data_IF_677922755039
#
_entry.id   IF_677922755039
#
_cell.length_a   1.000
_cell.length_b   1.000
_cell.length_c   1.000
_cell.angle_alpha   90.00
_cell.angle_beta   90.00
_cell.angle_gamma   90.00
#
_symmetry.space_group_name_H-M   'P 1'
#
loop_
_entity.id
_entity.type
_entity.pdbx_description
1 polymer ?
#
# COMPACT_ATOMS: atom_id res chain seq x y z
N UNK A 1 -22.26 14.27 16.63
CA UNK A 1 -21.72 13.14 15.60
C UNK A 1 -20.13 12.78 16.04
N UNK A 2 -20.24 12.43 16.72
CA UNK A 2 -18.53 12.20 17.07
C UNK A 2 -18.25 11.12 16.78
N UNK A 3 -17.95 11.06 14.83
CA UNK A 3 -17.85 9.67 14.35
C UNK A 3 -16.24 9.74 14.70
N UNK A 4 -14.92 8.80 14.65
CA UNK A 4 -14.05 8.90 14.36
C UNK A 4 -13.03 9.56 13.61
N UNK A 5 -12.25 10.28 14.24
CA UNK A 5 -11.29 11.26 13.69
C UNK A 5 -11.06 10.36 12.12
N UNK A 6 -11.01 11.09 10.82
CA UNK A 6 -10.07 10.44 9.49
C UNK A 6 -8.62 10.08 10.02
N UNK A 7 -8.08 8.87 9.70
CA UNK A 7 -6.61 8.77 9.98
C UNK A 7 -6.06 9.56 8.11
N UNK A 8 -4.50 9.67 8.75
CA UNK A 8 -3.59 10.20 7.75
C UNK A 8 -3.64 8.90 6.68
N UNK A 9 -3.65 9.26 5.56
CA UNK A 9 -3.18 8.39 4.01
C UNK A 9 -1.60 7.63 4.74
N UNK A 10 -1.78 6.33 4.63
CA UNK A 10 -0.62 5.63 4.83
C UNK A 10 0.49 6.34 4.13
N UNK A 11 1.74 5.98 4.89
CA UNK A 11 3.14 5.89 4.39
C UNK A 11 2.96 5.12 3.25
N UNK A 12 2.63 3.40 3.38
CA UNK A 12 2.97 2.70 2.39
C UNK A 12 1.72 1.59 2.69
N UNK A 13 0.64 1.12 1.88
CA UNK A 13 -0.06 0.02 1.98
C UNK A 13 0.08 -1.18 0.45
N UNK A 14 0.22 -2.24 0.66
CA UNK A 14 -0.28 -2.73 -0.75
C UNK A 14 -0.96 -3.75 -0.47
N UNK A 15 -1.53 -4.59 -1.94
CA UNK A 15 -2.21 -5.87 -2.01
C UNK A 15 -1.00 -6.72 -2.13
N UNK A 16 -0.90 -7.93 -2.50
CA UNK A 16 0.36 -8.79 -2.62
C UNK A 16 0.01 -10.20 -3.19
N UNK A 17 0.87 -10.73 -3.95
CA UNK A 17 0.95 -12.17 -3.96
C UNK A 17 1.42 -12.96 -4.17
N UNK A 18 1.50 -14.24 -2.60
CA UNK A 18 2.64 -14.77 -1.98
C UNK A 18 2.25 -16.14 -2.88
N UNK A 19 3.39 -16.64 -3.00
CA UNK A 19 3.91 -18.30 -3.87
C UNK A 19 4.87 -18.96 -2.90
N UNK A 20 4.52 -20.67 -2.90
CA UNK A 20 5.24 -21.28 -1.61
C UNK A 20 6.28 -21.23 -2.62
N UNK A 21 7.49 -21.39 -2.23
CA UNK A 21 8.80 -21.78 -2.69
C UNK A 21 8.85 -23.80 -3.17
N UNK A 22 8.38 -24.18 -1.85
CA UNK A 22 7.97 -25.47 -2.14
C UNK A 22 6.96 -26.28 -3.58
N UNK A 23 6.16 -25.44 -3.20
CA UNK A 23 5.23 -25.66 -4.18
C UNK A 23 4.29 -24.21 -4.89
N UNK A 24 5.10 -24.10 -5.94
CA UNK A 24 4.65 -23.14 -7.21
C UNK A 24 3.13 -22.58 -7.33
N UNK A 25 2.34 -23.69 -7.71
CA UNK A 25 0.98 -24.06 -7.70
C UNK A 25 -0.46 -23.41 -6.04
N UNK A 26 1.02 -22.95 -5.27
CA UNK A 26 0.61 -22.82 -3.60
C UNK A 26 0.59 -21.06 -4.08
N UNK A 27 -0.74 -20.19 -3.85
CA UNK A 27 -0.90 -19.11 -3.91
C UNK A 27 -1.77 -18.87 -3.05
N UNK A 28 -1.55 -17.33 -2.61
CA UNK A 28 -2.39 -16.84 -1.47
C UNK A 28 -2.17 -15.51 -1.64
N UNK A 29 -3.14 -14.23 -1.51
CA UNK A 29 -3.75 -13.20 -1.76
C UNK A 29 -3.96 -12.23 -0.64
N UNK A 30 -3.18 -11.33 -0.20
CA UNK A 30 -2.97 -10.34 0.60
C UNK A 30 -3.00 -9.22 0.94
N UNK A 31 -3.26 -8.08 2.15
CA UNK A 31 -3.22 -6.83 2.38
C UNK A 31 -2.07 -6.64 3.13
N UNK A 32 -1.45 -5.33 3.26
CA UNK A 32 -0.95 -4.83 4.62
C UNK A 32 -0.13 -4.08 4.34
N UNK A 33 -0.03 -2.77 4.82
CA UNK A 33 1.15 -1.98 5.04
C UNK A 33 2.72 -1.80 5.27
N UNK A 34 2.82 -3.40 5.86
CA UNK A 34 4.33 -3.88 6.30
C UNK A 34 5.01 -4.93 5.52
N UNK A 35 4.77 -5.38 4.35
CA UNK A 35 5.28 -6.52 3.76
C UNK A 35 6.66 -7.25 4.40
N UNK A 36 7.33 -6.79 4.73
CA UNK A 36 8.60 -7.35 5.99
C UNK A 36 7.94 -8.21 6.83
N UNK A 37 7.27 -7.37 7.58
CA UNK A 37 6.57 -7.88 9.00
C UNK A 37 5.73 -8.90 8.20
N UNK A 38 4.73 -8.82 7.15
CA UNK A 38 3.39 -9.78 7.02
C UNK A 38 4.41 -10.90 6.23
N UNK A 39 5.84 -10.88 5.53
CA UNK A 39 6.15 -11.82 4.79
C UNK A 39 7.04 -12.98 6.19
N UNK A 40 7.51 -12.12 7.36
CA UNK A 40 7.79 -13.15 8.26
C UNK A 40 7.06 -13.78 8.94
N UNK A 41 5.38 -13.45 9.15
CA UNK A 41 4.24 -13.80 9.74
C UNK A 41 4.08 -14.79 8.80
N UNK A 42 3.86 -15.19 7.78
CA UNK A 42 3.46 -15.89 7.03
C UNK A 42 4.52 -17.28 6.55
N UNK A 43 5.78 -17.18 7.38
CA UNK A 43 6.58 -17.94 7.29
C UNK A 43 7.16 -18.24 8.71
N UNK A 44 6.07 -18.13 9.65
CA UNK A 44 6.29 -18.73 10.85
C UNK A 44 7.59 -18.06 11.83
N UNK A 45 8.03 -16.88 11.31
CA UNK A 45 9.14 -16.16 12.30
C UNK A 45 8.49 -15.31 12.99
N UNK A 46 7.39 -14.71 12.87
CA UNK A 46 6.64 -13.77 13.69
C UNK A 46 5.20 -14.19 13.96
N UNK A 47 4.50 -13.92 15.26
CA UNK A 47 3.47 -14.31 15.36
C UNK A 47 2.09 -13.70 13.93
N UNK A 48 1.27 -14.28 13.88
CA UNK A 48 -0.19 -13.50 13.11
C UNK A 48 0.20 -13.82 11.73
N UNK A 49 0.10 -14.84 11.63
CA UNK A 49 0.24 -15.50 9.74
C UNK A 49 -1.14 -16.16 9.75
N UNK A 50 -1.64 -15.57 8.62
CA UNK A 50 -2.95 -16.39 8.33
C UNK A 50 -3.06 -17.92 8.27
N UNK A 51 -4.25 -18.55 8.93
CA UNK A 51 -4.21 -19.73 8.85
C UNK A 51 -4.12 -20.37 7.42
N UNK A 52 -4.36 -20.52 6.69
CA UNK A 52 -3.79 -20.83 5.09
C UNK A 52 -2.29 -20.95 4.55
N UNK A 53 -1.63 -19.87 5.61
CA UNK A 53 -0.13 -20.18 4.99
C UNK A 53 0.79 -20.83 6.24
N UNK A 54 -0.17 -21.28 7.49
CA UNK A 54 0.67 -21.84 8.31
C UNK A 54 0.98 -23.41 8.33
N UNK A 55 0.36 -23.79 6.96
CA UNK A 55 0.85 -25.53 6.94
C UNK A 55 2.87 -25.36 6.27
N UNK A 56 3.63 -26.10 7.63
CA UNK A 56 5.20 -26.06 6.91
C UNK A 56 5.42 -26.48 6.06
N UNK A 57 4.73 -27.89 5.24
CA UNK A 57 4.77 -28.38 4.28
C UNK A 57 4.87 -27.35 2.94
N UNK A 58 4.47 -25.89 3.12
CA UNK A 58 4.02 -24.97 1.79
C UNK A 58 5.43 -23.82 2.09
N UNK A 59 5.73 -23.68 3.52
CA UNK A 59 6.47 -23.06 4.21
C UNK A 59 7.87 -23.40 2.90
N UNK A 60 8.90 -22.29 3.33
CA UNK A 60 8.88 -21.44 2.98
C UNK A 60 8.10 -20.43 1.76
N UNK A 61 7.35 -19.22 1.96
CA UNK A 61 6.34 -18.67 1.33
C UNK A 61 7.15 -16.99 0.89
N UNK A 62 7.20 -16.66 -0.49
CA UNK A 62 7.69 -15.65 -0.93
C UNK A 62 6.72 -14.66 -1.28
N UNK A 63 6.96 -13.13 -1.26
CA UNK A 63 6.27 -11.88 -2.12
C UNK A 63 6.47 -12.35 -3.61
N UNK A 64 5.40 -12.85 -4.74
CA UNK A 64 6.21 -12.92 -5.78
C UNK A 64 5.84 -11.27 -6.35
N UNK A 65 4.46 -10.79 -6.50
CA UNK A 65 4.74 -9.42 -7.09
C UNK A 65 3.91 -8.35 -5.63
N UNK A 66 3.53 -7.37 -5.71
CA UNK A 66 3.07 -6.11 -4.73
C UNK A 66 2.58 -5.14 -5.74
N UNK A 67 0.48 -4.72 -5.24
CA UNK A 67 0.12 -3.57 -5.94
C UNK A 67 0.61 -2.76 -4.63
N UNK A 68 1.13 -1.35 -4.77
CA UNK A 68 1.46 -0.70 -3.68
C UNK A 68 0.80 0.77 -4.32
N UNK A 69 0.82 1.64 -3.05
CA UNK A 69 0.54 2.96 -3.65
C UNK A 69 -1.24 2.74 -3.37
N UNK A 70 -1.86 2.13 -2.64
CA UNK A 70 -3.11 2.79 -2.15
C UNK A 70 -3.08 3.94 -0.60
N UNK A 71 -4.50 4.75 -1.12
CA UNK A 71 -4.29 5.81 -0.53
C UNK A 71 -5.04 5.82 0.39
N UNK A 72 -5.90 4.80 0.79
CA UNK A 72 -6.43 4.19 2.10
C UNK A 72 -6.72 2.87 2.61
N UNK A 73 -6.71 2.22 3.26
CA UNK A 73 -7.10 0.77 4.24
C UNK A 73 -7.87 0.30 3.53
N UNK A 74 -9.12 1.31 3.50
CA UNK A 74 -9.93 0.47 2.72
C UNK A 74 -10.15 0.17 1.11
N UNK A 75 -9.68 1.10 0.48
CA UNK A 75 -9.02 1.11 -0.85
C UNK A 75 -8.37 -0.02 -1.17
N UNK A 76 -7.08 -0.84 -0.44
CA UNK A 76 -6.64 -1.77 -0.32
C UNK A 76 -7.55 -3.10 -0.23
N UNK A 77 -8.50 -2.87 1.29
CA UNK A 77 -8.87 -4.24 1.32
C UNK A 77 -10.29 -4.93 -0.33
N UNK A 78 -10.60 -3.44 -0.12
CA UNK A 78 -11.82 -3.56 -1.72
C UNK A 78 -11.11 -4.14 -2.59
N UNK A 79 -9.57 -3.95 -3.05
CA UNK A 79 -9.03 -4.63 -4.05
C UNK A 79 -8.60 -5.53 -3.75
N UNK A 80 -8.11 -6.10 -2.17
CA UNK A 80 -7.72 -7.76 -2.07
C UNK A 80 -8.98 -8.71 -2.08
N UNK A 81 -10.11 -7.81 -1.44
CA UNK A 81 -11.60 -8.73 -2.14
C UNK A 81 -11.99 -9.11 -3.65
N UNK A 82 -11.68 -8.09 -3.71
CA UNK A 82 -11.91 -8.28 -5.79
C UNK A 82 -11.25 -9.04 -6.40
N UNK A 83 -9.87 -9.18 -5.81
CA UNK A 83 -8.65 -9.94 -6.60
C UNK A 83 -8.41 -11.41 -5.67
N UNK A 84 -9.32 -11.95 -4.39
CA UNK A 84 -9.49 -13.00 -3.80
C UNK A 84 -10.72 -13.58 -4.88
N UNK A 85 -11.57 -12.75 -4.73
CA UNK A 85 -13.00 -13.29 -5.38
C UNK A 85 -12.92 -12.79 -6.36
N UNK A 86 -12.83 -12.89 -7.68
CA UNK A 86 -12.89 -12.72 -8.82
C UNK A 86 -14.53 -13.00 -9.88
N UNK A 87 -15.16 -13.82 -9.69
CA UNK A 87 -16.28 -14.25 -9.80
C UNK A 87 -17.25 -13.40 -8.96
N UNK A 88 -16.95 -13.18 -8.11
CA UNK A 88 -17.93 -12.02 -7.12
C UNK A 88 -17.74 -10.82 -7.14
N UNK A 89 -16.89 -10.17 -7.99
CA UNK A 89 -16.29 -8.79 -7.86
C UNK A 89 -16.99 -8.32 -9.37
N UNK A 90 -17.95 -6.74 -9.09
CA UNK A 90 -18.44 -6.36 -9.84
C UNK A 90 -17.39 -5.57 -10.77
N UNK A 91 -16.13 -5.91 -10.60
CA UNK A 91 -15.10 -4.82 -11.07
C UNK A 91 -14.30 -5.65 -12.24
N UNK A 92 -14.92 -7.26 -12.15
CA UNK A 92 -14.40 -8.67 -13.12
C UNK A 92 -15.49 -9.64 -13.85
N UNK A 93 -16.80 -8.49 -13.53
CA UNK A 93 -17.96 -8.95 -14.70
C UNK A 93 -17.94 -8.97 -16.10
N UNK A 94 -18.10 -10.14 -16.86
CA UNK A 94 -17.62 -10.45 -17.91
C UNK A 94 -18.72 -9.77 -18.75
N UNK A 95 -18.44 -8.62 -19.79
CA UNK A 95 -19.34 -8.13 -20.20
C UNK A 95 -20.75 -8.94 -21.97
N UNK A 96 -20.49 -10.22 -21.47
CA UNK A 96 -20.77 -11.56 -22.05
C UNK A 96 -21.86 -11.90 -21.42
N UNK A 97 -22.34 -11.77 -19.85
CA UNK A 97 -23.00 -12.85 -19.20
C UNK A 97 -24.77 -12.63 -19.95
N UNK A 98 -25.01 -12.12 -20.81
CA UNK A 98 -26.44 -11.80 -21.01
C UNK A 98 -26.50 -13.56 -22.34
N UNK A 99 -25.17 -13.99 -22.25
CA UNK A 99 -25.42 -15.35 -22.33
C UNK A 99 -25.51 -16.72 -21.63
N UNK A 100 -26.36 -16.72 -20.56
CA UNK A 100 -26.17 -17.77 -19.78
C UNK A 100 -26.62 -19.16 -20.27
N UNK A 101 -25.57 -19.54 -20.99
CA UNK A 101 -25.33 -21.58 -21.48
C UNK A 101 -25.87 -21.58 -20.40
N UNK A 102 -27.09 -22.18 -20.54
CA UNK A 102 -27.91 -23.82 -19.35
C UNK A 102 -26.85 -24.60 -20.24
N UNK A 103 -25.79 -25.44 -19.39
CA UNK A 103 -25.31 -26.22 -19.70
C UNK A 103 -26.47 -27.53 -18.94
N UNK A 104 -26.93 -28.02 -20.22
CA UNK A 104 -28.12 -29.51 -20.29
C UNK A 104 -27.09 -30.69 -20.92
N UNK A 105 -27.56 -31.02 -19.61
CA UNK A 105 -26.96 -32.57 -20.13
C UNK A 105 -27.31 -33.32 -21.44
N UNK A 106 -27.10 -33.80 -22.20
CA UNK A 106 -27.40 -34.05 -23.88
C UNK A 106 -27.94 -35.63 -23.51
N UNK A 107 -28.28 -36.38 -22.74
CA UNK A 107 -28.63 -37.40 -22.41
C UNK A 107 -30.13 -37.51 -21.73
N UNK A 108 -29.93 -36.25 -20.75
CA UNK A 108 -31.41 -36.47 -19.71
C UNK A 108 -31.51 -35.05 -19.50
N UNK A 109 -31.15 -34.11 -20.25
CA UNK A 109 -32.29 -32.87 -19.89
C UNK A 109 -32.16 -32.02 -18.83
N UNK A 110 -30.98 -32.38 -17.89
CA UNK A 110 -31.07 -32.07 -16.41
C UNK A 110 -29.75 -31.07 -16.77
N UNK A 111 -30.48 -29.85 -15.90
CA UNK A 111 -29.05 -28.59 -16.01
C UNK A 111 -28.26 -29.74 -14.84
N UNK A 112 -27.04 -29.37 -15.36
CA UNK A 112 -25.71 -30.28 -14.63
C UNK A 112 -25.52 -29.50 -13.62
N UNK A 113 -25.77 -29.94 -12.46
CA UNK A 113 -24.76 -29.32 -11.35
C UNK A 113 -23.57 -28.73 -11.07
N UNK A 114 -23.31 -27.38 -10.86
CA UNK A 114 -22.24 -26.85 -10.73
C UNK A 114 -21.32 -27.87 -9.79
N UNK A 115 -19.76 -27.87 -10.52
CA UNK A 115 -19.16 -28.67 -10.06
C UNK A 115 -18.98 -28.36 -8.21
N UNK A 116 -18.59 -29.03 -7.29
CA UNK A 116 -18.50 -28.29 -5.99
C UNK A 116 -17.25 -28.44 -5.42
N UNK A 117 -15.99 -28.34 -5.79
CA UNK A 117 -14.87 -28.27 -5.98
C UNK A 117 -14.54 -26.81 -7.07
N UNK A 118 -13.96 -25.90 -5.90
CA UNK A 118 -13.68 -25.28 -6.94
C UNK A 118 -11.84 -24.69 -7.25
N UNK A 119 -11.61 -25.43 -8.08
CA UNK A 119 -11.02 -25.77 -8.84
C UNK A 119 -9.11 -24.54 -8.53
N UNK A 120 -8.22 -24.82 -7.52
CA UNK A 120 -7.45 -24.19 -7.35
C UNK A 120 -6.84 -23.14 -8.38
N UNK A 121 -7.12 -22.17 -8.63
CA UNK A 121 -6.69 -20.92 -9.61
C UNK A 121 -5.03 -20.58 -10.17
N UNK A 122 -4.71 -20.99 -11.07
CA UNK A 122 -3.61 -20.27 -11.59
C UNK A 122 -3.08 -19.85 -11.54
N UNK A 123 -1.48 -19.25 -11.54
CA UNK A 123 -1.02 -17.94 -11.37
C UNK A 123 -1.41 -17.15 -12.72
N UNK A 124 -1.25 -17.52 -13.81
CA UNK A 124 -2.10 -16.77 -15.44
C UNK A 124 -3.33 -16.46 -14.87
N UNK A 125 -4.37 -17.00 -14.25
CA UNK A 125 -5.60 -16.41 -13.72
C UNK A 125 -5.44 -15.39 -12.91
N UNK A 126 -4.70 -15.49 -11.81
CA UNK A 126 -4.46 -14.78 -10.47
C UNK A 126 -4.19 -13.20 -11.24
N UNK A 127 -3.08 -13.15 -12.78
CA UNK A 127 -2.36 -12.30 -12.89
C UNK A 127 -3.36 -11.87 -14.28
N UNK A 128 -4.48 -12.27 -14.61
CA UNK A 128 -5.69 -12.15 -15.97
C UNK A 128 -6.22 -11.22 -14.52
N UNK A 129 -6.73 -11.42 -13.63
CA UNK A 129 -7.71 -10.76 -13.04
C UNK A 129 -6.80 -9.44 -12.34
N UNK A 130 -5.84 -9.50 -12.12
CA UNK A 130 -5.15 -7.96 -11.37
C UNK A 130 -5.00 -7.38 -12.99
N UNK A 131 -4.68 -7.61 -13.64
CA UNK A 131 -4.86 -6.63 -15.25
C UNK A 131 -6.42 -6.03 -15.28
N UNK A 132 -6.88 -6.71 -15.24
CA UNK A 132 -8.83 -6.19 -15.31
C UNK A 132 -9.14 -5.66 -14.29
N UNK A 133 -8.43 -5.55 -12.62
CA UNK A 133 -8.65 -4.59 -11.76
C UNK A 133 -7.80 -3.59 -12.04
N UNK A 134 -6.73 -3.61 -12.27
CA UNK A 134 -6.16 -2.37 -12.23
C UNK A 134 -6.79 -1.79 -13.86
N UNK A 135 -7.43 -1.83 -14.61
CA UNK A 135 -8.23 -1.05 -15.37
C UNK A 135 -9.68 -1.06 -14.92
N UNK A 136 -10.21 -1.15 -13.92
CA UNK A 136 -11.48 -0.80 -13.16
C UNK A 136 -11.58 0.57 -13.38
N UNK A 137 -12.72 0.71 -13.61
CA UNK A 137 -13.32 2.41 -13.25
C UNK A 137 -12.82 2.66 -11.90
N UNK A 138 -12.79 2.03 -10.72
CA UNK A 138 -12.72 2.36 -9.30
C UNK A 138 -10.95 2.58 -8.82
N UNK A 139 -10.27 1.60 -9.72
CA UNK A 139 -8.71 1.54 -9.32
C UNK A 139 -7.86 2.18 -9.92
N UNK A 140 -8.30 2.75 -11.69
CA UNK A 140 -7.40 2.93 -12.80
C UNK A 140 -7.40 4.27 -12.04
N UNK A 141 -8.13 5.09 -11.49
CA UNK A 141 -7.61 6.54 -11.00
C UNK A 141 -6.48 6.87 -10.39
N UNK A 142 -6.17 5.76 -9.16
CA UNK A 142 -5.38 5.90 -8.15
C UNK A 142 -4.38 5.63 -8.68
N UNK A 143 -3.13 6.00 -7.51
CA UNK A 143 -1.58 5.59 -8.14
C UNK A 143 -0.78 5.04 -8.17
N UNK A 144 -1.79 3.71 -8.25
CA UNK A 144 -1.52 2.39 -7.98
C UNK A 144 0.15 1.91 -8.74
N UNK A 145 0.77 1.24 -8.32
CA UNK A 145 1.86 0.50 -8.93
C UNK A 145 2.19 -0.69 -8.73
N UNK A 146 2.45 -1.62 -9.76
CA UNK A 146 2.79 -3.27 -9.79
C UNK A 146 4.33 -3.47 -9.60
N UNK A 147 4.75 -3.98 -8.54
CA UNK A 147 5.99 -4.31 -8.57
C UNK A 147 6.29 -5.48 -8.52
N UNK A 148 7.02 -6.20 -9.27
CA UNK A 148 7.63 -7.56 -9.28
C UNK A 148 8.80 -7.91 -9.30
N UNK A 149 8.70 -8.83 -7.80
CA UNK A 149 10.19 -9.68 -7.12
C UNK A 149 10.77 -10.81 -8.14
N UNK A 150 9.72 -11.37 -8.76
CA UNK A 150 10.22 -12.76 -9.46
C UNK A 150 9.95 -12.96 -10.74
N UNK A 151 11.24 -12.72 -11.60
CA UNK A 151 11.32 -12.63 -13.00
C UNK A 151 10.42 -13.72 -14.09
N UNK A 152 10.43 -14.89 -13.19
CA UNK A 152 8.99 -15.94 -14.05
C UNK A 152 8.03 -15.70 -13.74
N UNK A 153 7.19 -14.92 -12.59
CA UNK A 153 6.26 -14.59 -12.96
C UNK A 153 5.75 -13.42 -13.63
N UNK A 154 6.63 -11.94 -13.71
CA UNK A 154 6.80 -11.07 -14.85
C UNK A 154 6.80 -11.77 -15.70
N UNK A 155 7.21 -12.42 -16.61
CA UNK A 155 7.25 -13.54 -17.49
C UNK A 155 5.93 -13.86 -17.78
N UNK A 156 5.23 -14.36 -17.23
CA UNK A 156 3.98 -14.88 -17.24
C UNK A 156 2.57 -13.34 -17.32
N UNK A 157 2.99 -12.48 -16.65
CA UNK A 157 2.67 -11.12 -17.02
C UNK A 157 2.71 -9.91 -18.42
N UNK A 158 3.69 -10.72 -18.83
CA UNK A 158 4.28 -9.89 -20.02
C UNK A 158 3.55 -10.76 -21.34
N UNK A 159 3.22 -12.01 -21.20
CA UNK A 159 2.74 -12.92 -22.09
C UNK A 159 1.56 -12.49 -22.31
N UNK A 160 0.96 -12.15 -21.04
CA UNK A 160 -1.11 -12.05 -20.97
C UNK A 160 -0.75 -10.58 -21.56
N UNK A 161 -0.04 -9.61 -21.03
CA UNK A 161 -0.16 -7.90 -21.17
C UNK A 161 -0.09 -8.15 -23.08
N UNK A 162 0.97 -8.84 -23.60
CA UNK A 162 1.29 -8.63 -24.95
C UNK A 162 0.51 -9.39 -25.79
N UNK A 163 -0.38 -10.27 -25.59
CA UNK A 163 -1.91 -10.71 -26.10
C UNK A 163 -3.01 -10.15 -25.79
N UNK A 164 -3.17 -9.16 -25.12
CA UNK A 164 -4.85 -8.64 -24.62
C UNK A 164 -4.24 -6.62 -25.33
N UNK A 165 -5.62 -6.76 -26.31
CA UNK A 165 -5.06 -5.50 -26.88
C UNK A 165 -5.56 -4.05 -26.08
N UNK A 166 -6.21 -4.00 -24.80
CA UNK A 166 -6.20 -3.68 -23.89
C UNK A 166 -5.29 -3.18 -22.99
N UNK A 167 -4.61 -1.77 -23.11
CA UNK A 167 -3.27 -1.24 -22.36
C UNK A 167 -3.47 -0.82 -20.91
N UNK A 168 -2.61 -0.98 -19.99
CA UNK A 168 -2.80 -0.41 -18.72
C UNK A 168 -3.14 1.14 -18.97
N UNK A 169 -4.00 1.84 -18.05
CA UNK A 169 -3.78 3.21 -18.20
C UNK A 169 -2.30 4.06 -17.31
N UNK A 170 -2.04 5.01 -18.23
CA UNK A 170 -0.90 5.74 -18.24
C UNK A 170 -0.15 5.95 -17.11
N UNK A 171 -1.85 6.19 -15.86
CA UNK A 171 -0.82 6.35 -14.80
C UNK A 171 -0.26 5.43 -13.73
N UNK A 172 -0.52 3.83 -14.45
CA UNK A 172 -0.38 2.94 -13.17
C UNK A 172 1.26 2.15 -13.91
N UNK A 173 1.87 2.66 -12.81
CA UNK A 173 3.34 1.96 -13.19
C UNK A 173 4.00 0.84 -12.94
N UNK A 174 4.82 -0.44 -13.86
CA UNK A 174 5.03 -1.41 -13.47
C UNK A 174 6.72 -1.17 -13.16
N UNK A 175 7.12 -2.02 -12.18
CA UNK A 175 8.17 -1.79 -11.40
C UNK A 175 8.84 -2.97 -11.45
N UNK A 176 10.22 -3.23 -11.97
CA UNK A 176 10.92 -4.56 -12.03
C UNK A 176 11.97 -4.43 -10.70
N UNK A 177 11.89 -5.67 -9.72
CA UNK A 177 12.54 -5.74 -8.95
C UNK A 177 13.19 -6.81 -8.39
N UNK A 178 13.84 -6.97 -7.55
CA UNK A 178 14.76 -8.56 -7.16
C UNK A 178 15.54 -9.37 -7.81
N UNK A 179 14.83 -10.54 -8.44
CA UNK A 179 15.54 -10.94 -9.31
C UNK A 179 14.89 -10.53 -10.78
N UNK A 180 14.36 -9.87 -11.35
CA UNK A 180 14.47 -9.29 -12.48
C UNK A 180 15.49 -8.46 -12.62
N UNK A 181 16.07 -7.10 -11.80
CA UNK A 181 16.81 -6.48 -12.24
C UNK A 181 18.24 -6.87 -13.38
N UNK A 182 18.50 -8.39 -13.04
CA UNK A 182 19.50 -8.72 -14.01
C UNK A 182 18.83 -8.96 -15.45
N UNK A 183 17.55 -8.75 -15.67
CA UNK A 183 16.78 -9.54 -16.59
C UNK A 183 16.56 -8.00 -17.77
N UNK A 184 17.04 -6.79 -17.43
CA UNK A 184 16.91 -5.94 -17.79
C UNK A 184 18.35 -4.95 -18.66
N UNK A 185 18.58 -5.26 -19.94
CA UNK A 185 19.90 -4.15 -20.12
C UNK A 185 19.07 -3.27 -20.95
N UNK A 186 20.05 -2.30 -20.25
CA UNK A 186 20.20 -0.97 -20.29
C UNK A 186 18.78 -0.21 -20.26
N UNK A 187 17.94 -0.69 -18.72
CA UNK A 187 16.92 -0.29 -18.02
C UNK A 187 17.64 1.83 -18.36
N UNK A 188 17.34 2.23 -19.54
CA UNK A 188 16.80 3.42 -18.95
C UNK A 188 15.36 3.87 -18.05
N UNK A 189 16.10 4.54 -17.50
CA UNK A 189 15.57 4.89 -15.92
C UNK A 189 14.02 4.99 -16.26
N UNK A 190 13.22 4.54 -16.44
CA UNK A 190 11.89 5.54 -16.16
C UNK A 190 12.07 5.87 -14.53
N UNK A 191 12.35 7.58 -14.42
CA UNK A 191 12.56 8.23 -13.64
C UNK A 191 11.38 8.60 -13.36
N UNK A 192 11.81 7.88 -11.54
CA UNK A 192 11.26 8.19 -10.55
C UNK A 192 10.91 7.16 -9.37
N UNK A 193 11.68 6.21 -9.55
CA UNK A 193 11.50 5.23 -8.33
C UNK A 193 12.48 4.10 -8.67
N UNK A 194 13.55 4.91 -7.70
CA UNK A 194 14.52 3.43 -7.50
C UNK A 194 13.85 1.74 -7.08
N UNK A 195 14.72 1.16 -8.11
CA UNK A 195 15.22 -0.36 -7.37
C UNK A 195 14.96 -0.50 -5.52
N UNK A 196 14.04 -1.18 -4.97
CA UNK A 196 13.87 -1.40 -3.73
C UNK A 196 15.22 -2.77 -3.29
N UNK A 197 15.48 -3.66 -4.72
CA UNK A 197 16.15 -4.61 -4.93
C UNK A 197 15.79 -5.84 -4.24
N UNK A 198 15.06 -5.42 -2.77
CA UNK A 198 14.45 -6.66 -1.95
C UNK A 198 13.08 -6.50 -1.47
N UNK A 199 12.20 -6.89 -1.21
CA UNK A 199 11.38 -7.02 -0.23
C UNK A 199 11.60 -5.99 1.23
N UNK A 200 12.82 -6.16 1.59
CA UNK A 200 13.30 -5.65 2.64
C UNK A 200 14.02 -4.36 2.84
N UNK A 201 13.91 -4.31 1.48
CA UNK A 201 14.14 -2.74 1.36
C UNK A 201 13.18 -1.59 0.70
N UNK A 202 11.83 -1.76 0.78
CA UNK A 202 11.01 -1.09 0.33
C UNK A 202 10.89 -0.29 1.83
N UNK A 203 10.64 1.20 1.95
CA UNK A 203 10.63 2.47 2.65
C UNK A 203 8.92 1.94 2.76
N UNK A 204 8.75 2.11 3.65
CA UNK A 204 7.03 1.78 4.33
C UNK A 204 6.65 2.30 5.84
N UNK A 205 7.53 3.54 5.90
CA UNK A 205 6.93 4.73 6.76
C UNK A 205 7.43 5.87 6.06
N UNK A 206 6.92 6.93 7.00
CA UNK A 206 7.09 8.45 6.24
C UNK A 206 8.30 8.92 6.15
N UNK A 207 9.55 8.18 6.01
CA UNK A 207 11.12 8.86 6.27
C UNK A 207 11.29 9.45 4.87
N UNK A 208 10.58 9.04 3.64
CA UNK A 208 10.28 9.66 2.25
C UNK A 208 10.01 11.39 2.34
N UNK A 209 8.81 11.74 3.06
CA UNK A 209 8.35 12.77 3.59
C UNK A 209 9.17 13.99 4.71
N UNK A 210 10.08 13.27 5.13
CA UNK A 210 10.78 14.25 6.79
C UNK A 210 11.05 15.36 6.09
N UNK A 211 11.69 15.57 5.28
CA UNK A 211 12.05 16.67 4.57
C UNK A 211 10.59 17.81 4.53
N UNK A 212 10.14 17.33 3.60
CA UNK A 212 8.84 17.76 2.83
C UNK A 212 7.85 18.26 4.24
N UNK A 213 7.66 17.20 5.57
CA UNK A 213 6.80 17.59 6.72
C UNK A 213 7.70 18.49 7.75
N UNK A 214 9.14 18.71 7.77
CA UNK A 214 9.83 19.59 8.34
C UNK A 214 9.54 20.99 7.58
N UNK A 215 9.81 21.41 6.51
CA UNK A 215 9.83 22.30 5.59
C UNK A 215 8.02 22.82 5.83
N UNK A 216 6.99 22.09 5.67
CA UNK A 216 5.72 22.44 5.77
C UNK A 216 5.24 22.91 7.02
N UNK A 217 5.73 22.00 7.90
CA UNK A 217 5.18 22.57 9.46
C UNK A 217 6.54 23.90 9.91
N UNK A 218 7.58 23.68 10.07
CA UNK A 218 8.26 24.77 10.33
C UNK A 218 7.69 26.56 8.98
N UNK A 219 7.27 25.95 7.79
CA UNK A 219 6.45 27.24 7.11
C UNK A 219 5.41 27.77 7.78
N UNK A 220 4.32 26.94 8.13
CA UNK A 220 3.30 27.13 9.14
C UNK A 220 2.81 27.73 10.49
N UNK A 221 4.39 27.81 11.31
CA UNK A 221 4.61 27.95 12.66
C UNK A 221 3.89 29.85 12.45
N UNK A 222 4.94 30.51 11.41
CA UNK A 222 4.75 31.96 11.31
C UNK A 222 3.84 32.16 9.91
N UNK A 223 2.34 32.74 10.27
CA UNK A 223 1.64 32.41 9.15
C UNK A 223 1.66 34.29 8.22
N UNK A 224 1.70 35.19 9.30
CA UNK A 224 1.62 36.35 9.31
C UNK A 224 1.47 37.07 7.97
N UNK A 225 2.88 36.10 6.87
CA UNK A 225 3.51 36.55 5.73
C UNK A 225 2.78 35.67 4.54
N UNK A 226 1.96 34.35 4.99
CA UNK A 226 1.62 33.71 4.13
C UNK A 226 -0.09 33.98 2.98
N UNK A 227 0.20 34.09 2.14
CA UNK A 227 -0.84 34.57 1.09
C UNK A 227 -0.87 32.87 0.24
N UNK A 228 -1.86 32.35 -0.03
CA UNK A 228 -2.18 31.74 -1.46
C UNK A 228 -2.00 31.82 -2.57
N UNK A 229 -0.91 31.05 -3.50
CA UNK A 229 -0.32 31.70 -4.59
C UNK A 229 -1.45 31.89 -5.59
N UNK A 230 -2.77 30.76 -5.09
CA UNK A 230 -3.58 30.94 -6.52
C UNK A 230 -4.79 32.60 -6.04
N UNK A 231 -5.73 32.27 -5.26
CA UNK A 231 -6.31 33.54 -4.59
C UNK A 231 -5.62 34.66 -4.11
N UNK A 232 -4.55 34.48 -3.47
CA UNK A 232 -3.81 36.12 -3.09
C UNK A 232 -4.06 36.41 -1.95
N UNK A 233 -5.16 35.35 -1.12
CA UNK A 233 -5.88 36.07 0.29
C UNK A 233 -4.72 35.51 1.42
N UNK A 234 -4.72 35.81 2.40
CA UNK A 234 -4.13 35.13 3.26
C UNK A 234 -4.22 33.82 3.48
N UNK A 235 -3.72 33.09 4.13
CA UNK A 235 -3.90 31.55 4.80
C UNK A 235 -3.89 31.17 6.13
N UNK A 236 -4.67 30.75 6.91
CA UNK A 236 -4.85 30.79 8.02
C UNK A 236 -4.70 29.01 8.47
N UNK A 237 -3.64 28.43 9.03
CA UNK A 237 -3.55 27.36 9.08
C UNK A 237 -4.30 26.60 10.15
N UNK A 238 -5.02 27.28 11.29
CA UNK A 238 -5.98 26.78 12.26
C UNK A 238 -7.48 26.44 11.75
N UNK A 239 -7.86 27.20 10.49
CA UNK A 239 -9.37 27.42 10.15
C UNK A 239 -8.95 26.78 8.76
N UNK A 240 -7.80 26.82 7.68
CA UNK A 240 -8.23 26.42 6.42
C UNK A 240 -7.18 24.86 6.49
N UNK A 241 -7.40 23.92 5.53
CA UNK A 241 -6.85 22.95 4.77
C UNK A 241 -5.68 23.85 4.01
N UNK A 242 -4.20 23.91 4.33
CA UNK A 242 -3.52 24.32 3.84
C UNK A 242 -2.19 23.78 3.19
N UNK A 243 -2.16 23.68 1.94
CA UNK A 243 -0.92 22.26 0.64
C UNK A 243 0.31 23.56 0.69
N UNK A 244 1.22 22.82 0.97
CA UNK A 244 2.74 23.44 1.03
C UNK A 244 3.12 22.45 -0.53
N UNK A 245 4.05 23.32 -1.54
CA UNK A 245 4.66 22.92 -2.54
C UNK A 245 5.97 21.78 -2.38
N UNK A 246 5.61 20.30 -2.71
CA UNK A 246 6.93 19.49 -2.35
C UNK A 246 8.01 19.63 -2.64
N UNK A 247 8.54 20.81 -3.71
CA UNK A 247 9.69 20.93 -3.80
C UNK A 247 10.46 21.55 -2.93
N UNK A 248 11.99 21.16 -2.52
CA UNK A 248 12.64 21.58 -1.38
C UNK A 248 13.22 23.56 -1.54
N UNK A 249 13.30 23.68 -2.28
CA UNK A 249 13.59 25.04 -3.24
C UNK A 249 12.20 26.15 -3.26
N UNK A 250 10.89 25.45 -2.94
CA UNK A 250 9.51 26.27 -3.34
C UNK A 250 8.95 26.47 -2.05
N UNK A 251 8.44 28.15 -1.59
CA UNK A 251 7.41 28.23 -0.73
C UNK A 251 5.91 28.57 -0.88
N UNK A 252 5.47 27.95 -2.35
CA UNK A 252 4.20 28.03 -2.78
C UNK A 252 3.44 27.39 -1.60
N UNK A 253 2.49 28.19 -1.15
CA UNK A 253 1.91 27.57 -0.04
C UNK A 253 -0.02 28.08 -1.23
N UNK A 254 -0.95 27.35 -0.70
CA UNK A 254 -2.12 27.67 -1.25
C UNK A 254 -3.47 26.88 -0.28
N UNK A 255 -4.90 27.37 -0.49
CA UNK A 255 -5.83 26.39 -0.08
C UNK A 255 -5.71 25.24 -0.84
N UNK A 256 -6.20 24.25 -0.08
CA UNK A 256 -6.25 22.69 -1.16
C UNK A 256 -7.44 22.88 -1.73
N UNK A 257 -8.49 23.61 -1.86
CA UNK A 257 -9.51 23.55 -3.28
C UNK A 257 -8.76 25.04 -3.97
N UNK A 258 -8.22 25.82 -3.42
CA UNK A 258 -7.36 26.49 -4.56
C UNK A 258 -6.25 26.09 -5.60
N UNK A 259 -5.54 24.70 -4.85
CA UNK A 259 -4.91 24.31 -5.90
C UNK A 259 -5.54 23.33 -6.58
N UNK A 260 -6.37 22.16 -5.61
CA UNK A 260 -6.96 21.26 -6.75
C UNK A 260 -7.78 21.71 -7.99
N UNK A 261 -8.51 22.73 -7.48
CA UNK A 261 -9.14 23.40 -8.87
C UNK A 261 -8.15 23.70 -10.14
N UNK A 262 -7.48 24.65 -9.55
CA UNK A 262 -5.86 24.64 -10.80
C UNK A 262 -5.57 24.20 -11.58
N UNK A 263 -5.18 22.66 -10.62
CA UNK A 263 -4.76 21.65 -11.23
C UNK A 263 -5.82 20.66 -12.21
N UNK A 264 -7.40 20.39 -11.66
CA UNK A 264 -7.89 20.31 -12.82
C UNK A 264 -8.37 20.79 -13.84
N UNK A 265 -7.99 22.59 -13.65
CA UNK A 265 -8.52 23.37 -14.74
C UNK A 265 -7.70 23.04 -16.19
N UNK A 266 -6.22 22.55 -15.51
CA UNK A 266 -5.15 22.40 -16.66
C UNK A 266 -4.95 21.03 -17.18
N UNK A 267 -5.84 20.16 -16.72
CA UNK A 267 -6.26 19.42 -17.65
C UNK A 267 -6.63 18.69 -18.61
N UNK A 268 -8.00 19.86 -18.92
CA UNK A 268 -8.91 20.35 -19.64
C UNK A 268 -10.05 18.60 -19.92
N UNK A 269 -9.95 17.88 -18.52
CA UNK A 269 -11.07 16.78 -18.48
C UNK A 269 -11.96 17.39 -17.02
N UNK A 270 -13.09 17.74 -17.96
CA UNK A 270 -14.51 18.24 -16.86
C UNK A 270 -14.64 17.03 -16.28
N UNK A 271 -15.14 15.71 -16.42
CA UNK A 271 -15.18 14.50 -15.84
C UNK A 271 -14.16 14.57 -14.39
N UNK A 272 -13.22 14.53 -14.45
CA UNK A 272 -11.91 14.60 -13.45
C UNK A 272 -12.13 15.02 -11.82
N UNK A 273 -12.41 14.43 -10.91
CA UNK A 273 -12.70 14.91 -9.65
C UNK A 273 -11.39 15.69 -8.86
N UNK A 274 -10.76 14.62 -8.89
CA UNK A 274 -9.36 14.72 -8.64
C UNK A 274 -8.33 14.95 -8.95
N UNK A 275 -7.29 15.91 -8.27
CA UNK A 275 -6.06 15.89 -9.61
C UNK A 275 -5.18 14.62 -9.38
N UNK A 276 -4.58 14.10 -10.40
CA UNK A 276 -3.85 13.40 -10.26
C UNK A 276 -2.49 13.52 -10.26
N UNK A 277 -1.98 14.59 -10.85
CA UNK A 277 -0.67 15.62 -10.85
C UNK A 277 -1.08 16.91 -11.22
N UNK A 278 0.31 17.95 -11.74
CA UNK A 278 0.16 19.14 -12.11
C UNK A 278 1.39 20.41 -12.31
N UNK A 279 1.44 21.21 -12.11
CA UNK A 279 2.59 22.07 -11.84
C UNK A 279 2.32 22.92 -11.01
N UNK A 280 3.23 23.36 -10.34
CA UNK A 280 3.19 24.39 -9.09
C UNK A 280 3.08 25.70 -9.37
N UNK A 281 2.08 26.39 -8.83
CA UNK A 281 1.65 28.36 -9.38
C UNK A 281 2.81 28.54 -9.23
N UNK A 282 3.83 28.45 -8.43
CA UNK A 282 5.04 29.40 -7.84
C UNK A 282 6.07 28.67 -8.81
N UNK A 283 6.75 28.10 -8.47
CA UNK A 283 8.02 27.29 -8.63
C UNK A 283 7.96 26.46 -10.23
N UNK A 284 6.73 26.24 -10.61
CA UNK A 284 6.43 25.60 -12.51
C UNK A 284 6.98 24.62 -12.49
N UNK A 285 7.56 23.60 -11.31
CA UNK A 285 7.43 22.02 -11.14
C UNK A 285 6.58 21.60 -11.39
N UNK A 286 6.80 20.20 -11.79
CA UNK A 286 5.82 19.39 -11.68
C UNK A 286 5.33 18.54 -10.22
N UNK A 287 4.17 18.33 -10.09
CA UNK A 287 3.81 18.20 -8.38
C UNK A 287 3.43 17.14 -8.18
N UNK A 288 3.23 16.08 -7.64
CA UNK A 288 1.91 14.95 -7.61
C UNK A 288 1.25 14.93 -6.44
N UNK A 289 -0.42 15.05 -6.96
CA UNK A 289 -0.94 14.86 -5.58
C UNK A 289 -1.18 14.23 -4.81
N UNK A 290 -1.17 12.88 -4.96
CA UNK A 290 -1.01 11.88 -3.66
C UNK A 290 0.38 12.17 -2.71
N UNK A 291 1.30 12.90 -2.80
CA UNK A 291 2.25 13.74 -2.34
C UNK A 291 2.01 14.37 -1.20
N UNK A 292 1.24 15.42 -2.04
CA UNK A 292 0.76 16.57 -1.12
C UNK A 292 -0.15 16.21 0.11
N UNK A 293 -1.16 15.34 -0.71
CA UNK A 293 -2.45 14.68 0.38
C UNK A 293 -1.46 14.11 1.29
N UNK A 294 -0.72 12.93 0.82
CA UNK A 294 -0.11 12.30 1.91
C UNK A 294 0.83 13.19 3.28
N UNK A 295 1.27 14.36 2.86
CA UNK A 295 1.31 15.34 3.71
C UNK A 295 1.04 15.56 4.45
N UNK A 296 -0.44 16.39 3.71
CA UNK A 296 -1.43 17.45 4.28
C UNK A 296 -2.42 16.28 5.80
N UNK A 297 -2.34 15.43 4.82
CA UNK A 297 -2.82 14.38 5.83
C UNK A 297 -2.57 13.77 7.12
N UNK A 298 -1.27 13.49 6.92
CA UNK A 298 -0.06 13.25 8.10
C UNK A 298 -0.03 14.48 9.18
N UNK A 299 0.07 15.43 8.82
CA UNK A 299 0.14 16.91 9.28
C UNK A 299 -0.22 17.09 10.50
N UNK A 300 -2.13 17.27 9.55
CA UNK A 300 -2.94 17.44 10.37
C UNK A 300 -3.67 16.53 11.29
N UNK A 301 -3.76 15.51 10.44
CA UNK A 301 -4.60 13.96 11.66
C UNK A 301 -3.62 13.56 12.21
N UNK A 302 -2.08 13.16 12.19
CA UNK A 302 -1.30 12.53 13.47
C UNK A 302 0.06 13.38 13.11
N UNK A 303 -0.53 14.50 13.63
CA UNK A 303 0.27 16.00 14.25
C UNK A 303 1.34 15.40 15.40
N UNK A 304 1.02 14.25 16.62
CA UNK A 304 2.36 13.88 17.47
C UNK A 304 3.04 12.60 17.01
N UNK A 305 2.74 11.84 15.81
CA UNK A 305 3.33 11.16 15.00
C UNK A 305 4.43 11.90 13.89
N UNK A 306 3.97 12.99 13.31
CA UNK A 306 5.05 14.05 12.26
C UNK A 306 5.66 14.45 13.50
N UNK A 307 5.38 15.51 14.67
CA UNK A 307 6.35 15.53 15.93
C UNK A 307 7.05 14.52 15.98
N UNK A 308 7.09 13.25 16.32
CA UNK A 308 8.21 12.15 16.47
C UNK A 308 9.23 11.64 15.50
N UNK A 309 8.68 11.74 14.27
CA UNK A 309 9.65 11.57 13.25
C UNK A 309 10.50 12.63 13.05
N UNK A 310 10.16 13.98 13.11
CA UNK A 310 11.34 15.05 12.99
C UNK A 310 11.98 15.00 14.18
N UNK A 311 11.28 14.71 15.75
CA UNK A 311 12.25 14.58 16.79
C UNK A 311 13.32 13.24 16.56
N UNK A 312 13.01 12.30 15.86
CA UNK A 312 14.02 11.20 15.58
C UNK A 312 14.83 11.85 14.25
N UNK A 313 14.48 11.90 13.15
CA UNK A 313 15.46 12.67 11.90
C UNK A 313 16.30 13.80 12.72
N UNK A 314 16.25 14.42 13.91
CA UNK A 314 17.13 15.73 14.05
C UNK A 314 18.26 15.05 15.19
N UNK A 315 17.74 13.82 15.61
CA UNK A 315 18.60 12.71 17.18
C UNK A 315 19.71 11.94 15.53
N UNK A 316 19.49 11.91 14.76
CA UNK A 316 20.07 11.09 13.49
C UNK A 316 21.17 11.66 13.14
N UNK A 317 20.97 13.17 12.73
CA UNK A 317 21.39 14.40 12.31
C UNK A 317 22.96 14.44 12.98
N UNK A 318 22.23 14.56 14.52
CA UNK A 318 23.07 15.24 15.58
C UNK A 318 24.41 13.82 15.81
N UNK A 319 23.82 12.71 15.48
CA UNK A 319 25.03 11.42 15.81
C UNK A 319 25.53 11.54 14.45
N UNK A 320 25.50 11.88 13.25
CA UNK A 320 26.10 12.28 11.94
C UNK A 320 27.26 12.86 11.82
N UNK A 321 26.88 14.18 12.93
CA UNK A 321 27.90 15.26 12.64
C UNK A 321 28.17 15.19 13.76
N UNK A 322 27.97 14.94 15.29
CA UNK A 322 29.27 13.70 16.06
C UNK A 322 30.39 13.34 15.86
N UNK A 323 29.74 12.08 15.03
CA UNK A 323 30.34 10.87 14.28
C UNK A 323 31.57 11.88 13.09
N UNK A 324 31.37 12.71 12.38
CA UNK A 324 31.90 13.23 11.55
C UNK A 324 32.84 14.19 12.30
N UNK A 325 32.90 14.84 13.61
CA UNK A 325 33.49 15.60 14.37
C UNK A 325 34.47 14.58 14.96
N UNK A 326 34.08 13.32 15.24
CA UNK A 326 35.13 12.51 15.96
C UNK A 326 35.90 11.98 14.70
N UNK A 327 35.54 11.54 13.55
CA UNK A 327 36.33 11.24 12.32
C UNK A 327 37.52 12.06 11.84
N UNK A 328 37.01 13.28 11.83
CA UNK A 328 37.98 14.18 11.49
C UNK A 328 38.77 14.99 12.82
N UNK A 329 38.48 14.63 14.21
CA UNK A 329 39.42 14.61 15.07
C UNK A 329 40.48 13.48 14.73
N UNK A 330 40.26 12.15 14.97
CA UNK A 330 41.42 11.16 14.48
C UNK A 330 42.07 11.16 13.20
N UNK A 331 41.61 12.03 11.82
CA UNK A 331 42.68 12.24 11.02
C UNK A 331 43.39 13.63 10.91
N UNK A 332 43.95 13.66 12.32
CA UNK A 332 44.92 14.68 12.72
C UNK A 332 45.52 14.51 13.81
N UNK A 333 45.70 13.18 13.94
CA UNK A 333 47.04 12.48 15.14
C UNK A 333 47.20 11.42 14.55
N UNK A 334 48.40 10.89 14.50
CA UNK A 334 49.15 10.11 14.49
C UNK A 334 49.65 9.39 16.21
N UNK A 335 49.77 8.68 16.33
CA UNK A 335 49.92 8.02 17.73
C UNK A 335 49.30 7.67 18.86
N UNK A 336 49.10 6.23 18.66
CA UNK A 336 48.62 5.37 19.65
C UNK A 336 48.28 6.01 20.96
N UNK A 337 47.04 5.57 21.90
CA UNK A 337 46.21 4.91 23.30
C UNK A 337 44.97 4.74 23.24
N UNK A 338 44.84 3.42 23.55
CA UNK A 338 43.50 2.69 23.56
C UNK A 338 43.08 3.06 24.95
N UNK A 339 41.57 3.24 24.89
CA UNK A 339 41.04 3.53 26.41
C UNK A 339 39.93 2.32 25.61
N UNK A 340 40.17 1.41 26.66
CA UNK A 340 39.25 0.03 26.89
C UNK A 340 37.60 1.09 27.80
N UNK A 341 36.49 0.97 27.00
CA UNK A 341 35.34 1.31 26.90
C UNK A 341 34.28 -0.41 27.21
N UNK A 342 33.72 -0.05 28.52
CA UNK A 342 32.50 -1.27 28.56
C UNK A 342 31.38 -0.76 27.34
N UNK A 343 30.65 -2.09 26.92
CA UNK A 343 29.54 -1.85 26.09
C UNK A 343 28.57 -1.86 27.19
N UNK A 344 27.86 -1.06 27.23
CA UNK A 344 26.68 -0.98 27.62
C UNK A 344 25.70 -0.94 26.63
N UNK A 345 25.15 -2.58 26.33
CA UNK A 345 23.63 -2.15 25.66
C UNK A 345 22.84 -1.09 25.31
N UNK A 346 22.18 -0.99 24.22
CA UNK A 346 21.28 0.26 24.37
C UNK A 346 19.88 -0.61 24.97
N UNK A 347 19.30 -0.12 25.86
CA UNK A 347 17.78 -0.60 26.23
C UNK A 347 17.46 -0.35 24.92
N UNK A 348 16.28 -1.90 24.36
CA UNK A 348 15.66 -1.85 23.61
C UNK A 348 14.21 -0.73 23.81
N UNK A 349 14.27 -0.16 23.45
CA UNK A 349 13.14 1.24 23.62
C UNK A 349 12.15 0.43 22.81
N UNK A 350 10.61 0.01 23.87
CA UNK A 350 9.73 -0.32 23.25
C UNK A 350 8.89 0.35 22.54
N UNK A 351 8.79 1.45 21.96
CA UNK A 351 8.41 2.26 21.82
C UNK A 351 8.19 2.39 20.04
N UNK A 352 8.75 1.39 19.16
CA UNK A 352 9.12 1.17 18.03
C UNK A 352 7.87 0.94 17.65
N UNK A 353 6.80 0.39 17.93
CA UNK A 353 6.10 -0.75 17.47
C UNK A 353 4.47 -0.35 17.63
N UNK A 354 4.03 0.11 18.33
CA UNK A 354 2.97 0.74 18.39
C UNK A 354 2.28 1.63 17.52
N UNK A 355 2.88 2.08 16.19
CA UNK A 355 1.57 2.91 15.64
C UNK A 355 0.88 1.81 14.77
N UNK A 356 1.02 0.14 14.69
CA UNK A 356 0.60 -0.61 13.98
C UNK A 356 0.05 -0.95 14.59
N UNK A 357 -0.22 -1.60 15.68
CA UNK A 357 -1.57 -2.46 16.41
C UNK A 357 -2.96 -2.19 16.12
N UNK A 358 -3.13 -0.93 15.95
CA UNK A 358 -4.41 -0.40 16.31
C UNK A 358 -4.95 -0.73 14.66
N UNK A 359 -4.24 -0.58 13.39
CA UNK A 359 -4.59 -0.89 12.13
C UNK A 359 -4.82 -2.61 12.08
N UNK A 360 -4.14 -3.66 12.61
CA UNK A 360 -4.32 -5.16 12.26
C UNK A 360 -5.20 -5.50 13.32
N UNK A 361 -5.79 -5.14 14.47
CA UNK A 361 -6.76 -6.02 14.65
C UNK A 361 -8.41 -5.71 14.26
N UNK A 362 -8.60 -5.39 13.20
CA UNK A 362 -9.64 -5.39 12.40
C UNK A 362 -9.61 -6.06 10.90
N UNK A 363 -8.26 -6.26 10.75
CA UNK A 363 -7.73 -6.94 9.11
C UNK A 363 -8.84 -8.21 9.17
N UNK A 364 -9.07 -9.02 10.53
CA UNK A 364 -9.84 -9.92 10.23
C UNK A 364 -11.03 -10.19 10.71
N UNK A 365 -11.85 -9.27 10.97
CA UNK A 365 -12.82 -9.11 11.46
C UNK A 365 -14.28 -8.77 10.37
N UNK A 366 -15.10 -10.21 10.32
CA UNK A 366 -16.01 -9.89 8.59
C UNK A 366 -17.21 -8.84 8.96
N UNK A 367 -17.73 -8.88 7.73
CA UNK A 367 -18.23 -7.71 7.88
C UNK A 367 -19.72 -8.22 7.74
N UNK A 368 -20.83 -8.59 8.22
CA UNK A 368 -22.24 -8.35 8.07
C UNK A 368 -23.22 -7.35 9.01
N UNK A 369 -23.25 -6.49 8.45
CA UNK A 369 -24.29 -5.25 9.13
C UNK A 369 -25.68 -5.55 8.61
N UNK A 370 -26.50 -5.28 9.83
CA UNK A 370 -27.90 -4.95 8.84
C UNK A 370 -28.76 -4.67 10.40
N UNK A 371 -28.98 -3.51 10.19
CA UNK A 371 -29.53 -2.45 11.67
C UNK A 371 -30.43 -3.25 11.63
N UNK A 372 -31.32 -2.90 13.12
CA UNK A 372 -32.54 -2.40 13.17
C UNK A 372 -32.78 -1.95 14.87
N UNK A 373 -32.65 -0.92 15.36
CA UNK A 373 -33.55 -0.72 16.95
C UNK A 373 -33.72 -1.27 17.73
N UNK A 374 -33.77 -0.56 18.69
CA UNK A 374 -33.86 -1.02 20.87
C UNK A 374 -35.41 -1.32 21.05
N UNK A 375 -35.15 -2.70 21.94
CA UNK A 375 -36.12 -3.05 22.73
C UNK A 375 -35.29 -3.77 23.53
N UNK A 376 -36.05 -2.88 25.01
CA UNK A 376 -34.91 -3.67 26.31
C UNK A 376 -35.56 -5.41 26.93
N UNK A 377 -34.75 -6.22 27.89
CA UNK A 377 -34.76 -7.40 28.07
C UNK A 377 -34.38 -8.47 27.53
N UNK A 378 -33.79 -9.41 28.66
CA UNK A 378 -32.75 -10.48 27.69
C UNK A 378 -33.38 -11.72 28.07
N UNK A 379 -32.95 -12.72 27.20
CA UNK A 379 -33.42 -14.11 27.47
C UNK A 379 -31.99 -15.36 26.92
N UNK A 380 -32.07 -16.05 27.88
CA UNK A 380 -31.58 -17.72 27.64
C UNK A 380 -30.59 -18.06 26.67
N UNK A 381 -29.83 -18.63 26.87
CA UNK A 381 -29.09 -19.74 26.09
C UNK A 381 -29.92 -20.40 25.32
N UNK A 382 -29.39 -20.68 24.23
CA UNK A 382 -29.37 -21.42 23.51
C UNK A 382 -28.60 -22.15 22.68
N UNK A 383 -28.40 -23.53 22.60
CA UNK A 383 -26.68 -23.91 21.86
C UNK A 383 -26.83 -23.46 20.45
N UNK A 384 -26.52 -22.83 19.19
CA UNK A 384 -26.46 -22.84 18.04
C UNK A 384 -25.45 -24.15 17.57
N UNK A 385 -26.09 -25.53 17.17
CA UNK A 385 -24.94 -26.04 16.25
C UNK A 385 -24.96 -25.84 15.22
N UNK A 386 -23.66 -25.05 14.53
CA UNK A 386 -23.36 -24.60 13.60
C UNK A 386 -22.86 -26.02 12.56
N UNK A 387 -23.68 -26.17 11.75
CA UNK A 387 -22.79 -26.96 10.88
C UNK A 387 -21.69 -26.65 9.92
N UNK A 388 -20.37 -26.59 10.23
CA UNK A 388 -19.07 -26.86 9.92
C UNK A 388 -18.91 -27.26 8.46
N UNK A 389 -18.66 -26.61 7.14
CA UNK A 389 -18.66 -26.81 6.14
C UNK A 389 -17.28 -27.63 6.28
N UNK A 390 -18.04 -29.00 5.92
CA UNK A 390 -17.02 -30.23 6.00
C UNK A 390 -15.93 -29.85 4.83
N UNK A 391 -14.35 -30.13 5.20
CA UNK A 391 -13.20 -29.95 4.53
C UNK A 391 -13.02 -31.93 4.29
N UNK A 392 -13.66 -32.46 4.00
CA UNK A 392 -13.06 -33.61 4.11
C UNK A 392 -11.87 -34.21 3.23
N UNK A 393 -10.86 -34.64 3.59
CA UNK A 393 -9.44 -35.13 3.29
C UNK A 393 -9.73 -36.11 1.81
N UNK A 394 -9.16 -35.77 1.04
CA UNK A 394 -8.46 -36.73 0.17
C UNK A 394 -7.26 -36.80 -0.16
N UNK A 395 -7.57 -38.59 0.38
CA UNK A 395 -5.87 -39.24 0.57
C UNK A 395 -4.95 -38.80 -0.41
N UNK A 396 -3.69 -39.35 0.39
CA UNK A 396 -2.77 -39.68 -0.10
C UNK A 396 -2.68 -40.94 -1.26
N UNK A 397 -2.40 -40.39 -2.26
CA UNK A 397 -1.69 -41.55 -2.84
C UNK A 397 -0.51 -41.93 -3.69
N UNK A 398 0.57 -42.56 -2.80
CA UNK A 398 1.70 -43.09 -2.96
C UNK A 398 2.40 -42.92 -4.25
#
# INVERSE_FOLDING_TARGET
MDGPEPKPIPAYYCCYLLRSTVRHASLYIGSTPNPIRRLSQHNGVAKGGAKRTARDKLRPWEMSLVVEGFMSRVSALQFEWAWQHPEKSRHLEPEDESKAKVNVDPKTGKPKAKPRSRARRSLTAHLEDLHSLLRSTCFSSGPLRVRFFRADVYRVWRAWNDRVDSRLPPNIKIILDGDNLATVPNAKQTGEIEPAGCINNLSVDYTRLEDYLEKSMFMLEDPDDLQCTVCKKPVIPTADQIVVCPHSNCRGTSHLLCLSSKLLDATGEPDLLVPTRGTCPLCKNAVQWPTIMRELTFRNRAEKEACAILRKKDKRLRKESAAEIISAAQGTRGTSIEPRTQLEEPAQDELSSNWFEQLDLESDSDFEGRQKHHSNDPPSKLEVVIEDSDWDDAELVE
#
